data_IF_636186373450
#
_entry.id   IF_636186373450
#
_cell.length_a   1.000
_cell.length_b   1.000
_cell.length_c   1.000
_cell.angle_alpha   90.00
_cell.angle_beta   90.00
_cell.angle_gamma   90.00
#
_symmetry.space_group_name_H-M   'P 1'
#
loop_
_entity.id
_entity.type
_entity.pdbx_description
1 polymer ?
#
# COMPACT_ATOMS: atom_id res chain seq x y z
N UNK A 1 -2.04 9.20 56.90
CA UNK A 1 -3.03 7.99 56.15
C UNK A 1 -2.59 8.71 54.35
N UNK A 2 -2.73 9.97 54.48
CA UNK A 2 -2.46 10.69 52.92
C UNK A 2 -1.63 9.70 52.16
N UNK A 3 -0.65 9.88 52.32
CA UNK A 3 0.74 9.79 51.19
C UNK A 3 0.46 8.03 51.07
N UNK A 4 0.29 7.26 51.73
CA UNK A 4 -0.18 5.68 50.96
C UNK A 4 -1.24 5.93 50.06
N UNK A 5 -2.47 6.57 50.15
CA UNK A 5 -3.26 6.59 48.93
C UNK A 5 -3.01 6.92 47.77
N UNK A 6 -1.97 8.15 47.60
CA UNK A 6 -1.38 8.71 46.56
C UNK A 6 -1.02 7.65 45.35
N UNK A 7 -0.04 6.82 45.97
CA UNK A 7 0.94 5.67 45.60
C UNK A 7 0.06 4.49 45.20
N UNK A 8 -1.14 3.98 45.38
CA UNK A 8 -2.24 3.59 44.68
C UNK A 8 -3.09 3.91 43.49
N UNK A 9 -2.59 5.28 43.41
CA UNK A 9 -3.61 5.87 42.03
C UNK A 9 -2.36 5.33 40.83
N UNK A 10 -1.62 5.62 41.11
CA UNK A 10 -0.06 5.56 39.77
C UNK A 10 -0.17 4.26 39.53
N UNK A 11 -0.48 3.29 40.21
CA UNK A 11 -0.83 1.58 39.46
C UNK A 11 -1.78 0.97 38.48
N UNK A 12 -2.96 2.23 38.16
CA UNK A 12 -4.51 1.83 37.14
C UNK A 12 -4.03 3.16 35.96
N UNK A 13 -3.02 3.56 35.65
CA UNK A 13 -2.83 4.02 34.18
C UNK A 13 -2.03 3.27 33.73
N UNK A 14 -3.34 2.70 32.83
CA UNK A 14 -2.68 1.53 31.60
C UNK A 14 -1.89 2.44 30.47
N UNK A 15 -0.70 2.07 30.89
CA UNK A 15 0.50 2.53 29.73
C UNK A 15 -0.34 1.69 28.26
N UNK A 16 -0.83 2.80 27.47
CA UNK A 16 -0.74 1.71 26.11
C UNK A 16 0.34 1.70 25.15
N UNK A 17 0.63 0.56 25.06
CA UNK A 17 2.10 -0.16 24.72
C UNK A 17 1.78 0.04 22.96
N UNK A 18 2.45 0.97 22.76
CA UNK A 18 2.41 0.88 20.59
C UNK A 18 3.17 0.07 20.41
N UNK A 19 2.60 -1.20 20.18
CA UNK A 19 2.95 -2.47 19.13
C UNK A 19 3.71 -1.38 18.33
N UNK A 20 5.18 -1.18 17.90
CA UNK A 20 5.71 -1.04 17.15
C UNK A 20 6.11 -2.54 16.29
N UNK A 21 5.79 -2.62 15.27
CA UNK A 21 5.87 -3.74 14.15
C UNK A 21 7.28 -3.99 13.95
N UNK A 22 8.43 -4.52 14.56
CA UNK A 22 9.68 -4.70 14.61
C UNK A 22 9.68 -5.60 13.74
N UNK A 23 10.44 -5.70 12.80
CA UNK A 23 10.52 -6.95 11.29
C UNK A 23 12.07 -6.73 12.17
N UNK A 24 12.31 -8.52 12.58
CA UNK A 24 13.60 -8.81 12.69
C UNK A 24 13.84 -9.58 11.64
N UNK A 25 14.94 -9.24 11.46
CA UNK A 25 15.58 -10.19 9.84
C UNK A 25 16.41 -10.86 10.23
N UNK A 26 16.65 -11.27 11.57
CA UNK A 26 17.88 -12.04 11.93
C UNK A 26 17.31 -13.70 12.13
N UNK A 27 15.97 -14.39 11.87
CA UNK A 27 16.18 -15.59 11.82
C UNK A 27 15.84 -15.73 10.44
N UNK A 28 16.41 -16.77 9.63
CA UNK A 28 15.91 -16.99 8.35
C UNK A 28 14.51 -18.22 8.45
N UNK A 29 13.71 -17.84 8.90
CA UNK A 29 12.43 -18.41 8.17
C UNK A 29 11.49 -17.43 8.47
N UNK A 30 11.57 -16.49 7.66
CA UNK A 30 10.83 -14.97 7.65
C UNK A 30 9.41 -15.50 6.84
N UNK A 31 8.39 -15.45 7.27
CA UNK A 31 6.61 -15.87 7.20
C UNK A 31 7.06 -14.22 6.05
N UNK A 32 6.82 -14.77 4.71
CA UNK A 32 6.64 -13.42 3.70
C UNK A 32 5.48 -12.66 4.57
N UNK A 33 5.30 -11.25 4.46
CA UNK A 33 4.39 -10.43 4.48
C UNK A 33 3.41 -10.44 3.72
N UNK A 34 1.78 -10.93 4.06
CA UNK A 34 0.94 -11.18 3.05
C UNK A 34 1.00 -8.90 2.65
N UNK A 35 0.77 -9.17 1.57
CA UNK A 35 0.34 -7.42 0.82
C UNK A 35 -0.55 -7.74 0.00
N UNK A 36 -1.32 -6.41 -0.13
CA UNK A 36 -2.36 -6.50 -1.68
C UNK A 36 -2.02 -5.54 -1.80
N UNK A 37 -1.42 -5.58 -3.61
CA UNK A 37 -1.16 -4.69 -4.33
C UNK A 37 -2.66 -4.70 -5.49
N UNK A 38 -3.14 -3.09 -5.25
CA UNK A 38 -4.32 -2.71 -5.88
C UNK A 38 -4.09 -2.36 -6.88
N UNK A 39 -4.53 -2.59 -8.34
CA UNK A 39 -4.27 -2.18 -9.73
C UNK A 39 -4.18 -0.36 -9.48
N UNK A 40 -2.91 0.27 -10.22
CA UNK A 40 -3.75 1.52 -9.80
C UNK A 40 -4.58 2.46 -10.83
N UNK A 41 -5.30 3.05 -10.07
CA UNK A 41 -6.17 4.40 -11.02
C UNK A 41 -6.08 5.22 -11.92
N UNK A 42 -6.62 5.03 -12.30
CA UNK A 42 -6.18 5.78 -14.14
C UNK A 42 -7.54 6.65 -14.52
N UNK A 43 -7.37 7.84 -14.46
CA UNK A 43 -8.61 8.72 -14.96
C UNK A 43 -8.54 8.40 -16.70
N UNK A 44 -9.84 8.83 -17.46
CA UNK A 44 -10.31 8.46 -18.80
C UNK A 44 -9.32 9.46 -19.72
N UNK A 45 -8.72 10.64 -19.41
CA UNK A 45 -8.22 11.54 -20.38
C UNK A 45 -6.59 10.68 -20.32
N UNK A 46 -6.15 10.59 -19.09
CA UNK A 46 -4.84 9.79 -19.23
C UNK A 46 -4.59 8.67 -19.88
N UNK A 47 -5.88 7.65 -19.70
CA UNK A 47 -6.02 6.12 -20.18
C UNK A 47 -6.05 6.80 -21.76
N UNK A 48 -6.88 7.51 -22.18
CA UNK A 48 -6.23 7.79 -23.87
C UNK A 48 -5.33 7.77 -24.20
N UNK A 49 -4.79 8.82 -23.54
CA UNK A 49 -3.52 9.63 -23.34
C UNK A 49 -2.06 8.70 -23.84
N UNK A 50 -2.01 7.63 -22.93
CA UNK A 50 -1.52 6.29 -23.24
C UNK A 50 -1.55 5.86 -23.91
N UNK A 51 -2.19 5.36 -24.12
CA UNK A 51 -3.28 4.22 -25.99
C UNK A 51 -2.54 4.70 -26.78
N UNK A 52 -2.91 6.04 -26.75
CA UNK A 52 -2.29 6.91 -28.39
C UNK A 52 -0.36 6.77 -28.21
N UNK A 53 0.19 7.27 -26.99
CA UNK A 53 1.45 7.17 -27.11
C UNK A 53 2.30 5.69 -26.59
N UNK A 54 1.32 4.24 -25.84
CA UNK A 54 2.54 3.33 -25.86
C UNK A 54 1.79 1.90 -26.21
N UNK A 55 0.76 2.21 -26.78
CA UNK A 55 -0.37 1.15 -27.21
C UNK A 55 -0.83 0.30 -25.88
N UNK A 56 -1.60 1.24 -24.99
CA UNK A 56 -1.48 0.48 -23.54
C UNK A 56 -2.81 0.83 -22.93
N UNK A 57 -4.13 0.30 -23.16
CA UNK A 57 -4.89 0.33 -22.53
C UNK A 57 -5.42 0.82 -20.99
N UNK A 58 -4.44 -0.20 -20.05
CA UNK A 58 -4.35 -0.32 -18.46
C UNK A 58 -3.15 -0.10 -17.94
N UNK A 59 -2.02 0.54 -18.36
CA UNK A 59 -0.78 0.69 -17.79
C UNK A 59 -0.96 0.91 -16.23
N UNK A 60 -1.80 1.19 -15.39
CA UNK A 60 -2.20 1.09 -14.02
C UNK A 60 -1.76 -0.21 -13.55
N UNK A 61 -2.54 -1.35 -14.40
CA UNK A 61 -2.33 -2.68 -13.98
C UNK A 61 -1.31 -2.90 -14.20
N UNK A 62 -0.55 -2.54 -15.27
CA UNK A 62 0.53 -3.35 -15.67
C UNK A 62 1.69 -2.87 -14.22
N UNK A 63 1.79 -1.40 -14.27
CA UNK A 63 2.50 -1.33 -13.09
C UNK A 63 2.74 -2.24 -11.79
N UNK A 64 1.02 -1.83 -11.47
CA UNK A 64 0.88 -2.79 -10.43
C UNK A 64 1.69 -3.66 -10.43
N UNK A 65 1.64 -4.66 -11.47
CA UNK A 65 2.41 -6.26 -11.72
C UNK A 65 3.71 -6.10 -11.84
N UNK A 66 4.12 -5.34 -12.46
CA UNK A 66 5.91 -4.87 -11.66
C UNK A 66 6.04 -4.61 -10.35
N UNK A 67 4.94 -4.04 -9.51
CA UNK A 67 5.42 -3.84 -7.98
C UNK A 67 5.21 -4.89 -7.08
N UNK A 68 4.26 -5.46 -7.97
CA UNK A 68 4.10 -6.87 -7.31
C UNK A 68 4.86 -8.26 -7.30
N UNK A 69 5.69 -8.44 -8.93
CA UNK A 69 6.53 -9.27 -9.06
C UNK A 69 7.98 -8.89 -8.27
N UNK A 70 8.50 -7.98 -8.26
CA UNK A 70 8.86 -7.01 -7.06
C UNK A 70 9.21 -7.72 -6.05
N UNK A 71 8.39 -6.99 -5.10
CA UNK A 71 8.02 -7.48 -4.02
C UNK A 71 7.97 -9.45 -3.85
N UNK A 72 7.51 -9.90 -4.61
CA UNK A 72 7.41 -11.02 -4.63
C UNK A 72 8.88 -11.62 -4.52
N UNK A 73 9.43 -11.05 -6.03
CA UNK A 73 11.03 -11.59 -6.31
C UNK A 73 11.67 -11.70 -4.55
N UNK A 74 11.75 -10.39 -3.64
CA UNK A 74 12.27 -10.02 -2.65
C UNK A 74 12.11 -10.84 -2.05
N UNK A 75 10.98 -11.91 -1.74
CA UNK A 75 11.38 -12.84 -0.50
C UNK A 75 10.71 -12.94 1.04
N UNK A 76 10.62 -11.29 1.21
CA UNK A 76 9.93 -10.49 2.34
C UNK A 76 8.47 -10.59 2.07
N UNK A 77 7.78 -10.02 1.22
CA UNK A 77 6.06 -10.19 0.99
C UNK A 77 5.31 -11.09 0.41
N UNK A 78 4.55 -11.42 0.51
CA UNK A 78 3.54 -11.95 -0.09
C UNK A 78 2.53 -11.75 -0.55
N UNK A 79 2.55 -11.25 -1.94
CA UNK A 79 1.53 -10.83 -2.75
C UNK A 79 0.38 -11.70 -2.67
N UNK A 80 -1.03 -11.02 -2.35
CA UNK A 80 -2.56 -11.79 -2.21
C UNK A 80 -2.71 -11.53 -3.88
N UNK A 81 -3.59 -12.94 -4.02
CA UNK A 81 -4.67 -12.45 -5.22
C UNK A 81 -5.34 -11.94 -5.69
N UNK A 82 -4.86 -10.78 -6.99
CA UNK A 82 -6.02 -9.99 -6.77
C UNK A 82 -7.82 -10.15 -7.29
N UNK A 83 -8.30 -11.52 -7.44
CA UNK A 83 -9.55 -12.55 -7.69
C UNK A 83 -9.73 -12.07 -5.84
N UNK A 84 -9.45 -11.60 -5.02
CA UNK A 84 -9.68 -11.74 -3.16
C UNK A 84 -9.96 -10.31 -3.17
N UNK A 85 -9.77 -9.30 -3.87
CA UNK A 85 -10.06 -7.78 -3.64
C UNK A 85 -11.32 -7.18 -3.53
N UNK A 86 -12.04 -6.69 -2.89
CA UNK A 86 -13.54 -6.34 -2.69
C UNK A 86 -13.70 -5.12 -3.11
N UNK A 87 -12.72 -4.23 -3.17
CA UNK A 87 -12.49 -2.92 -3.56
C UNK A 87 -12.21 -2.65 -4.54
N UNK A 88 -12.99 -1.97 -5.58
CA UNK A 88 -12.28 -1.23 -6.87
C UNK A 88 -11.04 -0.23 -6.60
N UNK A 89 -10.31 -0.18 -8.01
CA UNK A 89 -8.97 0.31 -7.43
C UNK A 89 -9.12 1.83 -7.05
N UNK A 90 -10.55 2.35 -7.91
CA UNK A 90 -10.50 4.32 -7.74
C UNK A 90 -10.93 4.29 -6.10
N UNK A 91 -11.66 3.20 -5.65
CA UNK A 91 -12.29 3.41 -4.22
C UNK A 91 -11.10 3.54 -3.21
N UNK A 92 -10.05 2.47 -3.28
CA UNK A 92 -9.02 1.82 -2.84
C UNK A 92 -7.89 2.77 -2.53
N UNK A 93 -7.67 3.56 -3.57
CA UNK A 93 -6.88 4.96 -4.25
C UNK A 93 -7.44 6.15 -3.33
N UNK A 94 -8.51 6.34 -3.16
CA UNK A 94 -9.20 7.61 -2.24
C UNK A 94 -9.12 7.49 -0.59
N UNK A 95 -9.52 6.26 -0.29
CA UNK A 95 -9.97 5.95 1.26
C UNK A 95 -9.90 4.56 1.42
N UNK A 96 -9.09 3.43 1.50
CA UNK A 96 -9.51 2.12 2.10
C UNK A 96 -10.50 1.78 2.85
N UNK A 97 -11.39 1.19 2.46
CA UNK A 97 -12.05 0.21 3.70
C UNK A 97 -11.27 -0.42 4.38
N UNK A 98 -10.83 -0.57 4.99
CA UNK A 98 -9.80 -1.85 6.04
C UNK A 98 -10.19 -2.65 6.34
N UNK A 99 -11.32 -2.87 6.78
CA UNK A 99 -11.99 -3.81 6.91
C UNK A 99 -12.10 -4.99 6.05
N UNK A 100 -12.46 -4.43 4.61
CA UNK A 100 -12.20 -5.68 3.34
C UNK A 100 -10.63 -5.88 3.19
N UNK A 101 -9.47 -5.49 3.50
CA UNK A 101 -8.38 -6.10 2.99
C UNK A 101 -8.33 -6.75 4.79
N UNK A 102 -8.38 -6.22 5.41
CA UNK A 102 -8.23 -7.42 6.83
C UNK A 102 -8.65 -8.70 6.49
N UNK A 103 -10.27 -8.66 5.99
CA UNK A 103 -11.07 -10.06 5.99
C UNK A 103 -10.21 -11.09 4.73
N UNK A 104 -9.38 -10.63 3.78
CA UNK A 104 -8.51 -11.07 2.81
C UNK A 104 -6.96 -11.29 3.66
N UNK A 105 -7.14 -11.31 4.88
CA UNK A 105 -5.34 -11.12 5.63
C UNK A 105 -4.51 -10.75 4.72
N UNK A 106 -4.75 -9.35 4.43
CA UNK A 106 -3.46 -8.17 4.50
C UNK A 106 -3.35 -7.69 5.68
N UNK A 107 -1.72 -7.65 5.76
CA UNK A 107 -1.29 -6.59 6.69
C UNK A 107 -0.91 -5.49 6.28
N UNK A 108 -0.51 -5.24 5.08
CA UNK A 108 -0.22 -3.89 3.79
C UNK A 108 -1.01 -3.72 2.59
N UNK A 109 -1.25 -3.11 2.38
CA UNK A 109 -1.73 -2.03 1.31
C UNK A 109 -1.10 -1.48 0.18
N UNK A 110 -1.00 -1.70 -0.94
CA UNK A 110 -0.40 -0.83 -1.77
C UNK A 110 -1.52 0.46 -2.60
N UNK A 111 -1.76 1.11 -2.66
CA UNK A 111 -2.77 1.99 -3.52
C UNK A 111 -1.75 2.93 -4.50
N UNK A 112 -2.82 3.37 -5.21
CA UNK A 112 -2.18 4.68 -6.18
C UNK A 112 -2.97 4.76 -7.50
N UNK A 113 -2.38 6.11 -7.98
CA UNK A 113 -2.99 6.46 -9.44
C UNK A 113 -1.77 6.52 -10.36
N UNK A 114 -2.27 6.75 -11.55
CA UNK A 114 -1.33 7.42 -12.66
C UNK A 114 -2.06 8.40 -13.70
N UNK A 115 -1.40 8.91 -13.86
CA UNK A 115 -1.71 10.55 -14.30
C UNK A 115 -1.17 10.84 -15.29
N UNK A 116 -1.37 11.10 -16.70
CA UNK A 116 -0.73 11.75 -17.74
C UNK A 116 -0.79 13.90 -17.65
N UNK A 117 0.27 14.60 -17.75
CA UNK A 117 0.15 15.85 -17.10
C UNK A 117 1.75 16.36 -17.56
N UNK A 118 0.98 17.48 -18.06
CA UNK A 118 2.78 18.29 -19.25
C UNK A 118 2.87 17.20 -20.43
N UNK A 119 3.04 16.02 -21.01
CA UNK A 119 3.70 15.21 -21.58
C UNK A 119 4.50 13.94 -20.21
N UNK A 120 3.90 13.94 -19.36
CA UNK A 120 4.80 13.06 -18.98
C UNK A 120 3.95 11.90 -17.83
N UNK A 121 3.81 10.56 -17.70
CA UNK A 121 3.66 9.98 -17.21
C UNK A 121 4.17 10.64 -15.31
N UNK A 122 2.89 10.84 -14.47
CA UNK A 122 3.21 11.16 -12.94
C UNK A 122 2.60 9.37 -12.46
N UNK A 123 3.33 8.66 -11.56
CA UNK A 123 2.82 7.66 -10.71
C UNK A 123 2.93 7.99 -9.17
N UNK A 124 1.79 7.65 -8.66
CA UNK A 124 1.21 7.75 -7.20
C UNK A 124 1.26 6.92 -6.28
N UNK A 125 1.99 6.24 -5.85
CA UNK A 125 1.95 5.01 -4.28
C UNK A 125 1.78 5.78 -3.63
N UNK A 126 0.82 4.55 -2.40
CA UNK A 126 0.28 4.83 -0.82
C UNK A 126 0.79 3.40 -0.78
N UNK A 127 1.59 3.09 0.66
CA UNK A 127 1.26 2.36 1.33
C UNK A 127 0.74 2.36 2.69
N UNK A 128 0.01 1.51 3.22
CA UNK A 128 -1.07 1.43 4.19
C UNK A 128 -0.50 0.37 4.99
N UNK A 129 -0.84 0.53 6.12
CA UNK A 129 -1.04 -0.28 7.69
C UNK A 129 -2.19 -0.94 7.39
N UNK A 130 -2.47 -2.22 7.04
CA UNK A 130 -4.32 -1.94 7.14
C UNK A 130 -4.36 -2.25 8.58
N UNK A 131 -3.75 -3.36 9.65
CA UNK A 131 -4.20 -3.54 11.01
C UNK A 131 -4.40 -2.11 12.23
N UNK A 132 -3.49 -1.31 11.37
CA UNK A 132 -3.10 -0.03 12.24
C UNK A 132 -4.61 1.34 11.08
N UNK A 133 -4.85 0.69 10.04
CA UNK A 133 -5.72 1.79 9.20
C UNK A 133 -4.82 2.98 8.87
N UNK A 134 -3.73 2.80 9.06
CA UNK A 134 -2.59 4.06 9.07
C UNK A 134 -1.80 3.66 7.49
N UNK A 135 -1.67 5.75 6.79
CA UNK A 135 -0.92 5.28 5.77
C UNK A 135 0.08 5.78 6.40
N UNK A 136 1.11 4.66 6.42
CA UNK A 136 2.52 4.63 6.17
C UNK A 136 3.40 5.82 5.59
N UNK A 137 3.62 5.52 4.18
CA UNK A 137 4.06 6.30 2.66
C UNK A 137 3.00 6.76 2.03
N UNK A 138 3.49 7.85 1.33
CA UNK A 138 3.36 8.26 -0.18
C UNK A 138 4.42 8.67 -0.65
N UNK A 139 4.40 8.08 -2.24
CA UNK A 139 5.14 8.46 -3.12
C UNK A 139 4.88 8.74 -4.30
N UNK A 140 5.84 9.56 -5.01
CA UNK A 140 5.22 10.18 -6.73
C UNK A 140 6.81 10.27 -7.53
N UNK A 141 6.46 9.51 -8.41
CA UNK A 141 6.90 9.53 -9.41
C UNK A 141 6.95 10.19 -10.78
N UNK A 142 7.86 10.91 -11.56
CA UNK A 142 7.72 11.52 -12.53
C UNK A 142 8.43 11.18 -13.63
N UNK A 143 7.90 10.80 -14.98
CA UNK A 143 9.04 10.16 -16.20
C UNK A 143 8.24 10.76 -17.40
N UNK A 144 9.17 10.12 -18.58
CA UNK A 144 8.79 10.49 -19.65
C UNK A 144 7.50 9.09 -19.87
N UNK A 145 6.23 8.82 -20.83
CA UNK A 145 5.92 7.89 -20.87
C UNK A 145 6.55 6.62 -21.05
N UNK A 146 7.64 6.62 -22.06
CA UNK A 146 8.28 5.36 -22.60
C UNK A 146 8.89 4.61 -21.25
N UNK A 147 9.55 5.45 -20.39
CA UNK A 147 10.32 5.05 -18.92
C UNK A 147 9.26 4.61 -17.97
N UNK A 148 7.99 4.18 -18.59
CA UNK A 148 6.84 3.93 -17.71
C UNK A 148 7.30 2.32 -16.32
N UNK A 149 8.21 1.81 -17.02
CA UNK A 149 8.72 0.48 -16.54
C UNK A 149 9.96 0.41 -15.43
N UNK A 150 10.06 2.07 -15.36
CA UNK A 150 11.57 2.56 -14.34
C UNK A 150 10.83 3.29 -12.73
N UNK A 151 9.08 3.05 -13.09
CA UNK A 151 8.94 4.20 -11.58
C UNK A 151 8.56 2.96 -10.63
#
# INVERSE_FOLDING_TARGET
MIKKFIIFIFVFFPIKALALIEVDITRGNLNPLPLAVSPLSIDETSRKNFEQILDKENIGSEISLIVENNLRTSGLFNPLDKKAFLQAPDIANLKPRFEDWNLIKAQALITGKVNFINDKLRVEFRLWDVLAAKEMMALAFTTVPTNWRRV
#
